data_IF_801398990994
#
_entry.id   IF_801398990994
#
_cell.length_a   1.000
_cell.length_b   1.000
_cell.length_c   1.000
_cell.angle_alpha   90.00
_cell.angle_beta   90.00
_cell.angle_gamma   90.00
#
_symmetry.space_group_name_H-M   'P 1'
#
loop_
_entity.id
_entity.type
_entity.pdbx_description
1 polymer ?
#
# COMPACT_ATOMS: atom_id res chain seq x y z
N UNK A 1 1.79 -35.74 65.78
CA UNK A 1 2.68 -35.37 64.94
C UNK A 1 2.03 -35.34 63.53
N UNK A 2 1.48 -34.63 63.03
CA UNK A 2 1.50 -33.19 62.77
C UNK A 2 2.94 -33.41 61.93
N UNK A 3 3.51 -33.52 60.52
CA UNK A 3 2.24 -31.94 59.40
C UNK A 3 2.27 -32.36 57.94
N UNK A 4 1.18 -31.81 57.52
CA UNK A 4 1.13 -30.62 56.07
C UNK A 4 1.23 -31.37 55.22
N UNK A 5 0.60 -31.39 54.20
CA UNK A 5 0.55 -31.30 52.56
C UNK A 5 0.87 -30.23 51.96
N UNK A 6 1.83 -29.76 51.38
CA UNK A 6 1.68 -28.59 50.45
C UNK A 6 1.08 -28.67 48.78
N UNK A 7 -0.20 -28.17 49.17
CA UNK A 7 -0.60 -27.76 47.55
C UNK A 7 -0.04 -26.88 47.15
N UNK A 8 0.49 -27.28 46.40
CA UNK A 8 1.02 -26.08 44.88
C UNK A 8 0.07 -25.75 44.35
N UNK A 9 -0.71 -24.40 44.67
CA UNK A 9 -1.55 -23.86 44.14
C UNK A 9 -1.03 -23.36 42.57
N UNK A 10 -2.03 -24.25 41.38
CA UNK A 10 -1.76 -23.39 40.11
C UNK A 10 -1.90 -22.22 39.96
N UNK A 11 -1.09 -21.08 39.65
CA UNK A 11 -0.85 -19.98 39.20
C UNK A 11 -0.94 -20.15 37.40
N UNK A 12 -2.18 -20.21 37.26
CA UNK A 12 -2.16 -19.85 35.73
C UNK A 12 -2.29 -18.50 35.56
N UNK A 13 -0.94 -18.16 34.95
CA UNK A 13 -0.80 -16.63 34.41
C UNK A 13 -1.81 -16.54 32.95
N UNK A 14 -3.09 -15.96 32.92
CA UNK A 14 -3.72 -15.99 32.47
C UNK A 14 -3.47 -14.17 32.29
N UNK A 15 -2.50 -14.29 31.27
CA UNK A 15 -2.54 -12.69 30.71
C UNK A 15 -3.56 -12.60 29.87
N UNK A 16 -4.18 -11.83 30.14
CA UNK A 16 -5.32 -11.40 29.23
C UNK A 16 -4.83 -10.44 28.78
N UNK A 17 -4.27 -10.11 27.62
CA UNK A 17 -3.61 -9.23 26.76
C UNK A 17 -5.15 -8.85 25.99
N UNK A 18 -5.89 -7.96 27.18
CA UNK A 18 -6.94 -7.28 26.23
C UNK A 18 -6.44 -5.72 25.78
N UNK A 19 -5.49 -6.28 24.60
CA UNK A 19 -5.20 -5.72 23.48
C UNK A 19 -5.75 -5.39 22.31
N UNK A 20 -6.70 -4.54 22.13
CA UNK A 20 -7.51 -4.78 20.72
C UNK A 20 -6.36 -5.36 20.08
N UNK A 21 -6.96 -6.48 19.36
CA UNK A 21 -6.09 -7.06 18.23
C UNK A 21 -6.14 -6.29 16.88
N UNK A 22 -5.35 -5.65 16.94
CA UNK A 22 -4.88 -4.54 15.88
C UNK A 22 -5.54 -5.29 14.36
N UNK A 23 -6.14 -4.41 13.66
CA UNK A 23 -6.39 -5.63 12.58
C UNK A 23 -5.74 -5.28 11.28
N UNK A 24 -5.07 -6.57 11.34
CA UNK A 24 -3.92 -6.94 10.56
C UNK A 24 -4.50 -6.89 8.94
N UNK A 25 -3.89 -6.76 8.11
CA UNK A 25 -3.98 -6.70 6.49
C UNK A 25 -2.86 -7.10 5.77
N UNK A 26 -3.19 -7.87 4.88
CA UNK A 26 -2.16 -8.46 3.77
C UNK A 26 -2.33 -7.84 2.57
N UNK A 27 -1.28 -7.21 1.77
CA UNK A 27 -1.51 -6.30 0.76
C UNK A 27 -0.36 -6.76 -0.19
N UNK A 28 -0.86 -7.10 -1.58
CA UNK A 28 0.19 -7.05 -2.83
C UNK A 28 0.41 -5.52 -3.35
N UNK A 29 1.94 -4.93 -3.41
CA UNK A 29 1.93 -3.89 -3.11
C UNK A 29 3.17 -4.33 -4.96
N UNK A 30 2.97 -2.92 -5.89
CA UNK A 30 3.75 -3.01 -6.95
C UNK A 30 4.12 -2.03 -7.73
N UNK A 31 5.46 -1.74 -7.98
CA UNK A 31 5.77 -0.46 -8.52
C UNK A 31 6.40 -0.63 -9.72
N UNK A 32 6.31 -0.09 -11.09
CA UNK A 32 6.18 -0.36 -12.70
C UNK A 32 6.38 0.40 -13.19
N UNK A 33 7.15 0.38 -13.93
CA UNK A 33 7.66 1.42 -15.01
C UNK A 33 6.76 0.83 -16.67
N UNK A 34 5.67 1.90 -16.93
CA UNK A 34 5.19 1.04 -18.34
C UNK A 34 4.96 1.90 -19.45
N UNK A 35 6.45 2.67 -19.68
CA UNK A 35 7.05 3.50 -20.69
C UNK A 35 7.44 2.28 -21.60
N UNK A 36 7.05 2.12 -22.85
CA UNK A 36 7.59 1.73 -23.56
C UNK A 36 9.00 2.22 -24.28
N UNK A 37 10.16 1.82 -24.38
CA UNK A 37 11.22 2.02 -24.87
C UNK A 37 12.03 2.90 -23.96
N UNK A 38 11.47 3.30 -23.00
CA UNK A 38 12.42 3.83 -21.71
C UNK A 38 13.47 2.45 -21.51
N UNK A 39 14.47 2.62 -21.27
CA UNK A 39 15.68 1.83 -21.05
C UNK A 39 15.66 1.52 -19.79
N UNK A 40 14.90 1.94 -18.50
CA UNK A 40 14.66 1.87 -17.29
C UNK A 40 13.42 0.87 -16.88
N UNK A 41 13.55 -0.29 -17.64
CA UNK A 41 12.06 -0.99 -17.18
C UNK A 41 12.47 -1.77 -16.03
N UNK A 42 10.99 -1.28 -15.19
CA UNK A 42 10.97 -1.92 -13.56
C UNK A 42 9.83 -2.65 -13.54
N UNK A 43 10.35 -3.16 -12.64
CA UNK A 43 8.82 -4.00 -12.17
C UNK A 43 9.11 -4.71 -10.51
N UNK A 44 8.75 -4.52 -9.94
CA UNK A 44 8.94 -4.75 -8.47
C UNK A 44 7.77 -5.06 -7.60
N UNK A 45 7.49 -6.09 -7.05
CA UNK A 45 6.44 -6.72 -5.99
C UNK A 45 6.48 -6.81 -4.78
N UNK A 46 6.23 -6.70 -4.03
CA UNK A 46 5.87 -7.05 -2.51
C UNK A 46 4.27 -7.61 -1.76
N UNK A 47 4.54 -8.68 -1.38
CA UNK A 47 3.69 -9.08 -0.49
C UNK A 47 3.89 -8.53 1.14
N UNK A 48 3.31 -7.10 1.74
CA UNK A 48 3.00 -6.89 3.04
C UNK A 48 1.85 -7.58 3.62
N UNK A 49 1.92 -7.60 5.11
CA UNK A 49 1.39 -8.18 6.08
C UNK A 49 1.49 -6.94 7.63
N UNK A 50 0.51 -6.27 7.70
CA UNK A 50 0.85 -4.70 8.21
C UNK A 50 -0.70 -4.61 8.67
N UNK A 51 -0.24 -3.01 9.82
CA UNK A 51 -1.49 -2.91 10.39
C UNK A 51 -2.45 -1.90 9.61
N UNK A 52 -4.06 -1.81 9.96
CA UNK A 52 -4.37 -1.24 8.85
C UNK A 52 -4.46 0.21 9.07
N UNK A 53 -3.08 0.43 8.18
CA UNK A 53 -2.92 2.50 8.27
C UNK A 53 -3.21 2.81 7.09
N UNK A 54 -3.12 4.42 7.00
CA UNK A 54 -3.06 4.89 5.48
C UNK A 54 -1.85 4.24 4.74
N UNK A 55 -2.03 4.15 3.23
CA UNK A 55 -1.06 3.95 2.34
C UNK A 55 0.22 5.02 2.10
N UNK A 56 0.36 5.79 2.78
CA UNK A 56 1.97 6.62 2.96
C UNK A 56 2.64 5.99 3.92
N UNK A 57 1.45 5.27 5.14
CA UNK A 57 3.00 4.49 6.11
C UNK A 57 2.79 3.48 5.61
N UNK A 58 2.08 2.72 5.30
CA UNK A 58 2.39 1.17 4.68
C UNK A 58 3.65 1.37 3.28
N UNK A 59 3.59 3.30 2.41
CA UNK A 59 4.52 2.52 1.49
C UNK A 59 5.90 2.92 2.62
N UNK A 60 6.07 3.54 3.28
CA UNK A 60 7.83 3.89 4.12
C UNK A 60 7.92 2.43 4.25
N UNK A 61 6.83 1.78 5.14
CA UNK A 61 7.01 0.14 5.85
C UNK A 61 7.81 -1.09 4.24
N UNK A 62 7.20 -0.83 3.27
CA UNK A 62 8.19 -1.39 1.78
C UNK A 62 9.00 -0.78 1.81
N UNK A 63 9.03 0.64 1.27
CA UNK A 63 10.47 0.99 1.50
C UNK A 63 11.71 0.78 2.40
N UNK A 64 11.13 0.85 3.50
CA UNK A 64 12.35 -0.42 4.84
C UNK A 64 12.81 -1.33 4.68
N UNK A 65 11.55 -2.51 3.72
CA UNK A 65 11.96 -3.71 3.56
C UNK A 65 12.65 -3.70 2.32
N UNK A 66 12.00 -3.17 0.62
CA UNK A 66 12.87 -3.47 0.15
C UNK A 66 13.07 -1.70 -0.88
N UNK A 67 14.28 -1.68 -1.21
CA UNK A 67 14.95 0.01 -1.21
C UNK A 67 14.49 0.65 -2.94
N UNK A 68 13.84 -0.37 -3.35
CA UNK A 68 13.27 -0.49 -4.98
C UNK A 68 11.60 0.34 -4.95
N UNK A 69 11.51 0.07 -3.48
CA UNK A 69 9.74 0.86 -3.20
C UNK A 69 10.30 2.43 -2.36
N UNK A 70 11.53 3.17 -2.09
CA UNK A 70 11.40 3.96 -2.29
C UNK A 70 11.59 5.18 -3.09
N UNK A 71 10.54 6.69 -1.84
CA UNK A 71 9.97 7.11 -2.64
C UNK A 71 10.30 8.31 -2.10
N UNK A 72 9.67 9.47 -3.24
CA UNK A 72 9.18 11.37 -2.58
C UNK A 72 8.11 11.66 -2.84
N UNK A 73 7.83 12.03 -2.03
CA UNK A 73 6.39 13.09 -2.10
C UNK A 73 6.38 14.54 -1.98
N UNK A 74 5.41 14.96 -2.98
CA UNK A 74 5.19 16.32 -3.02
C UNK A 74 3.59 16.27 -2.43
N UNK A 75 3.17 18.28 -2.13
CA UNK A 75 1.79 18.27 -1.71
C UNK A 75 1.11 18.92 -2.44
N UNK A 76 0.13 18.53 -2.78
CA UNK A 76 -1.42 19.41 -3.20
C UNK A 76 -2.26 20.15 -1.97
N UNK A 77 -2.73 21.09 -2.58
CA UNK A 77 -3.84 21.75 -1.57
C UNK A 77 -5.20 20.66 -1.51
N UNK A 78 -5.84 20.61 -3.04
CA UNK A 78 -7.13 19.57 -2.76
C UNK A 78 -7.18 18.33 -3.22
N UNK A 79 -5.73 17.19 -3.11
CA UNK A 79 -5.70 16.00 -2.66
C UNK A 79 -4.53 15.48 -1.97
N UNK A 80 -3.94 16.54 -0.96
CA UNK A 80 -2.71 16.11 -0.21
C UNK A 80 -1.52 15.39 -0.89
N UNK A 81 -1.32 14.61 -0.19
CA UNK A 81 0.10 14.03 -1.07
C UNK A 81 0.11 13.06 -1.95
N UNK A 82 1.16 13.17 -3.17
CA UNK A 82 1.13 12.50 -4.16
C UNK A 82 2.73 12.16 -4.58
N UNK A 83 2.70 11.05 -4.98
CA UNK A 83 4.39 10.29 -5.27
C UNK A 83 5.01 10.97 -6.89
N UNK A 84 6.18 11.83 -6.45
CA UNK A 84 7.29 12.51 -7.72
C UNK A 84 8.40 12.19 -7.85
N UNK A 85 8.14 10.96 -7.34
CA UNK A 85 9.62 9.97 -7.53
C UNK A 85 9.33 8.25 -6.94
N UNK A 86 9.39 7.04 -7.90
CA UNK A 86 10.27 5.87 -6.75
C UNK A 86 11.09 5.33 -7.47
N UNK A 87 12.09 4.69 -6.84
CA UNK A 87 12.95 4.11 -7.58
C UNK A 87 14.03 5.13 -7.71
N UNK A 88 14.51 6.32 -7.66
CA UNK A 88 15.27 6.99 -8.11
C UNK A 88 14.45 7.64 -9.69
N UNK A 89 13.41 7.29 -9.56
CA UNK A 89 12.66 7.59 -11.17
C UNK A 89 11.92 9.07 -10.90
N UNK A 90 12.27 9.93 -11.03
CA UNK A 90 10.95 11.07 -10.88
C UNK A 90 10.22 10.82 -12.25
N UNK A 91 9.35 11.60 -11.86
CA UNK A 91 8.49 12.40 -12.63
C UNK A 91 8.94 13.08 -13.51
N UNK A 92 8.65 13.31 -14.96
CA UNK A 92 8.84 14.02 -16.06
C UNK A 92 7.76 15.00 -16.65
N UNK A 93 7.59 16.20 -16.45
CA UNK A 93 6.24 17.03 -16.86
C UNK A 93 6.70 17.83 -18.02
N UNK A 94 7.85 17.75 -18.62
CA UNK A 94 7.99 17.93 -19.86
C UNK A 94 7.46 16.88 -21.22
N UNK A 95 7.89 15.36 -20.70
CA UNK A 95 7.19 14.72 -21.33
C UNK A 95 5.56 13.63 -20.63
N UNK A 96 5.44 14.92 -19.41
CA UNK A 96 3.77 14.36 -19.26
C UNK A 96 3.91 12.60 -18.60
N UNK A 97 5.00 12.22 -17.88
CA UNK A 97 5.12 11.25 -17.12
C UNK A 97 5.11 11.31 -15.67
N UNK A 98 3.96 10.73 -15.31
CA UNK A 98 3.77 10.34 -13.66
C UNK A 98 3.63 8.93 -13.16
N UNK A 99 3.48 9.25 -11.54
CA UNK A 99 3.29 7.87 -10.99
C UNK A 99 1.81 7.69 -10.70
N UNK A 100 0.97 6.77 -11.20
CA UNK A 100 -0.21 6.45 -11.49
C UNK A 100 -0.80 5.66 -10.09
N UNK A 101 -1.77 5.51 -8.89
CA UNK A 101 -2.08 5.05 -8.32
C UNK A 101 -2.69 4.35 -8.73
N UNK A 102 -3.00 2.51 -9.17
CA UNK A 102 -4.08 1.82 -9.37
C UNK A 102 -4.59 1.05 -8.96
N UNK A 103 -5.60 0.44 -8.56
CA UNK A 103 -6.02 -1.02 -7.98
C UNK A 103 -5.79 -2.20 -9.48
N UNK A 104 -5.15 -3.12 -8.93
CA UNK A 104 -5.11 -4.28 -9.89
C UNK A 104 -6.11 -5.30 -9.15
N UNK A 105 -6.75 -6.25 -9.93
CA UNK A 105 -7.57 -7.90 -9.75
C UNK A 105 -9.05 -6.87 -9.23
N UNK A 106 -9.41 -5.47 -9.08
CA UNK A 106 -10.46 -4.97 -8.13
C UNK A 106 -11.86 -6.25 -8.37
N UNK A 107 -12.50 -6.81 -7.40
CA UNK A 107 -13.63 -7.57 -7.49
C UNK A 107 -14.66 -7.25 -8.60
N UNK A 108 -14.72 -5.92 -8.36
CA UNK A 108 -15.99 -5.32 -9.56
C UNK A 108 -15.33 -4.94 -11.12
N UNK A 109 -14.09 -4.48 -10.87
CA UNK A 109 -13.11 -4.61 -12.21
C UNK A 109 -12.83 -6.15 -13.05
N UNK A 110 -13.10 -7.27 -12.87
CA UNK A 110 -12.23 -8.20 -13.21
C UNK A 110 -11.24 -8.08 -14.98
N UNK A 111 -10.05 -8.36 -14.64
CA UNK A 111 -8.92 -8.21 -15.66
C UNK A 111 -8.54 -6.69 -16.26
N UNK A 112 -8.94 -5.31 -15.52
CA UNK A 112 -8.06 -4.30 -15.63
C UNK A 112 -7.95 -3.47 -14.45
N UNK A 113 -7.17 -2.85 -14.33
CA UNK A 113 -6.54 -2.06 -13.44
C UNK A 113 -7.56 -0.69 -13.48
N UNK A 114 -7.52 -0.14 -12.36
CA UNK A 114 -8.73 0.83 -12.29
C UNK A 114 -7.93 2.42 -11.60
N UNK A 115 -7.84 3.52 -11.96
CA UNK A 115 -7.33 4.35 -11.32
C UNK A 115 -8.12 5.13 -10.07
N UNK A 116 -7.20 5.38 -9.03
CA UNK A 116 -7.60 5.75 -7.24
C UNK A 116 -7.59 7.18 -8.14
N UNK A 117 -8.43 8.09 -8.68
CA UNK A 117 -8.46 9.32 -9.59
C UNK A 117 -8.25 10.53 -8.13
N UNK A 118 -9.18 10.24 -7.27
CA UNK A 118 -9.76 11.32 -5.82
C UNK A 118 -8.58 11.05 -5.14
N UNK A 119 -7.84 10.14 -4.50
CA UNK A 119 -7.24 9.98 -2.92
C UNK A 119 -5.55 10.04 -3.06
N UNK A 120 -5.19 11.04 -2.57
CA UNK A 120 -3.79 11.46 -2.09
C UNK A 120 -3.69 9.92 -1.48
N UNK A 121 -1.99 9.59 -1.32
CA UNK A 121 -1.49 8.52 -0.95
C UNK A 121 -1.68 8.71 1.00
N UNK A 122 -1.65 9.86 1.49
CA UNK A 122 -2.13 9.98 2.69
C UNK A 122 -3.57 10.13 3.17
N UNK A 123 -4.50 9.89 2.52
CA UNK A 123 -6.03 10.16 2.80
C UNK A 123 -6.50 8.28 2.39
N UNK A 124 -6.05 7.55 1.18
CA UNK A 124 -5.77 6.31 0.91
C UNK A 124 -6.17 5.26 2.03
N UNK A 125 -6.81 4.33 2.46
CA UNK A 125 -6.52 3.36 3.46
C UNK A 125 -6.92 1.96 2.58
N UNK A 126 -5.63 1.17 2.41
CA UNK A 126 -6.24 -0.27 1.67
C UNK A 126 -6.99 -1.32 2.51
N UNK A 127 -7.25 -1.95 2.16
CA UNK A 127 -8.12 -3.46 2.61
C UNK A 127 -7.68 -4.31 2.60
N UNK A 128 -7.84 -5.62 3.24
CA UNK A 128 -7.22 -6.52 3.18
C UNK A 128 -7.14 -7.23 2.16
N UNK A 129 -6.35 -8.10 1.42
CA UNK A 129 -5.90 -8.70 0.43
C UNK A 129 -6.05 -8.17 -1.28
N UNK A 130 -5.95 -6.12 -1.04
CA UNK A 130 -6.04 -5.54 -2.03
C UNK A 130 -4.39 -5.61 -2.48
N UNK A 131 -4.70 -5.41 -4.35
CA UNK A 131 -3.24 -5.67 -4.92
C UNK A 131 -3.22 -3.85 -5.80
N UNK A 132 -2.27 -2.94 -5.19
CA UNK A 132 -2.07 -1.42 -4.82
C UNK A 132 -0.79 -1.48 -6.09
N UNK A 133 -0.94 -0.74 -7.29
CA UNK A 133 -0.02 -0.98 -8.23
C UNK A 133 0.63 0.68 -8.46
N UNK A 134 1.62 0.79 -8.03
CA UNK A 134 2.32 2.09 -8.86
C UNK A 134 2.38 2.31 -9.78
N UNK A 135 2.20 2.91 -10.83
CA UNK A 135 2.52 2.87 -12.53
C UNK A 135 3.41 3.94 -12.81
N UNK A 136 4.55 4.14 -13.63
CA UNK A 136 5.01 4.60 -13.92
C UNK A 136 4.57 5.13 -15.68
N UNK A 137 4.01 5.76 -15.98
CA UNK A 137 3.55 5.94 -17.13
C UNK A 137 3.12 7.56 -17.82
N UNK A 138 2.66 7.57 -18.91
CA UNK A 138 1.99 8.61 -19.68
C UNK A 138 0.42 9.38 -19.62
N UNK A 139 0.32 10.68 -19.04
CA UNK A 139 -0.94 11.31 -19.10
C UNK A 139 -2.32 10.60 -19.83
N UNK A 140 -1.42 9.93 -21.34
CA UNK A 140 -2.58 9.61 -22.44
C UNK A 140 -2.86 8.18 -21.84
N UNK A 141 -2.23 8.06 -21.05
CA UNK A 141 -2.84 6.37 -20.57
C UNK A 141 -3.86 6.62 -19.42
N UNK A 142 -4.06 7.67 -18.13
CA UNK A 142 -5.15 8.05 -17.17
C UNK A 142 -6.48 8.13 -18.31
N UNK A 143 -6.42 8.60 -19.42
CA UNK A 143 -7.47 8.84 -20.16
C UNK A 143 -8.52 7.30 -20.50
N UNK A 144 -7.47 6.66 -20.58
CA UNK A 144 -7.66 5.22 -20.80
C UNK A 144 -8.28 4.25 -19.74
N UNK A 145 -7.82 4.38 -18.71
CA UNK A 145 -7.92 3.90 -17.32
C UNK A 145 -9.49 4.38 -16.64
N UNK A 146 -10.62 3.30 -16.42
CA UNK A 146 -11.29 3.34 -15.55
C UNK A 146 -10.83 4.03 -14.27
N UNK A 147 -12.19 5.10 -13.90
CA UNK A 147 -11.85 5.38 -12.21
C UNK A 147 -12.44 3.93 -11.54
N UNK A 148 -11.76 3.68 -10.29
CA UNK A 148 -12.06 2.61 -9.49
C UNK A 148 -13.95 2.97 -8.86
N UNK A 149 -14.49 1.97 -8.89
CA UNK A 149 -15.68 2.63 -8.67
C UNK A 149 -16.08 2.90 -7.06
N UNK A 150 -16.21 3.82 -7.09
CA UNK A 150 -16.05 4.14 -5.15
C UNK A 150 -16.73 3.27 -4.56
N UNK A 151 -16.51 2.05 -3.85
CA UNK A 151 -16.83 1.39 -2.90
C UNK A 151 -17.70 2.18 -1.80
N UNK A 152 -18.51 2.86 -1.56
CA UNK A 152 -18.96 3.41 -0.05
C UNK A 152 -19.03 2.61 1.00
N UNK A 153 -18.66 2.28 1.73
CA UNK A 153 -18.53 1.14 2.67
C UNK A 153 -18.89 2.31 3.97
#
# INVERSE_FOLDING_TARGET
MGWSVPISALVAFLCVASGNAEERISIQYTAENLITGDNRVFKATLQLETEKMPLHDIMFEAAHIDSRFEFRTAHHEDFGHYVVEMNNLPEDLAMERFWTLLKRDHPDVPQSDCALSHAGISTYQPFDGEHLVFAYETSDIFERIPECPILHS
#
